data_IF_767731047070
#
_entry.id   IF_767731047070
#
_cell.length_a   1.000
_cell.length_b   1.000
_cell.length_c   1.000
_cell.angle_alpha   90.00
_cell.angle_beta   90.00
_cell.angle_gamma   90.00
#
_symmetry.space_group_name_H-M   'P 1'
#
loop_
_entity.id
_entity.type
_entity.pdbx_description
1 polymer ?
#
# COMPACT_ATOMS: atom_id res chain seq x y z
N UNK A 1 3.34 -26.45 22.66
CA UNK A 1 3.23 -25.06 21.87
C UNK A 1 2.25 -25.12 20.54
N UNK A 2 1.35 -24.22 20.73
CA UNK A 2 0.42 -23.55 19.84
C UNK A 2 0.96 -22.75 18.61
N UNK A 3 1.27 -23.11 17.58
CA UNK A 3 1.82 -23.05 16.29
C UNK A 3 0.85 -22.37 15.40
N UNK A 4 1.24 -21.25 14.81
CA UNK A 4 0.35 -21.32 13.64
C UNK A 4 0.86 -20.26 12.51
N UNK A 5 0.79 -20.89 11.33
CA UNK A 5 2.05 -20.02 10.20
C UNK A 5 0.70 -19.16 9.46
N UNK A 6 0.98 -17.94 8.98
CA UNK A 6 0.16 -16.85 8.51
C UNK A 6 0.79 -16.64 7.36
N UNK A 7 0.50 -16.32 6.10
CA UNK A 7 1.03 -16.77 4.72
C UNK A 7 0.17 -15.53 3.91
N UNK A 8 0.86 -14.61 3.58
CA UNK A 8 0.38 -13.40 2.83
C UNK A 8 0.40 -14.06 1.20
N UNK A 9 -1.34 -13.26 0.85
CA UNK A 9 -2.12 -14.09 -0.69
C UNK A 9 -0.84 -14.03 -1.90
N UNK A 10 0.60 -12.64 -1.88
CA UNK A 10 0.89 -13.09 -2.60
C UNK A 10 2.78 -14.23 -1.87
N UNK A 11 2.55 -14.60 -1.51
CA UNK A 11 3.43 -15.12 -0.99
C UNK A 11 5.27 -14.76 -0.95
N UNK A 12 5.47 -13.40 -0.30
CA UNK A 12 6.71 -12.83 -0.50
C UNK A 12 6.81 -13.03 1.06
N UNK A 13 5.96 -12.91 1.85
CA UNK A 13 6.17 -12.66 3.41
C UNK A 13 5.55 -13.69 4.41
N UNK A 14 6.00 -14.15 5.14
CA UNK A 14 5.00 -15.36 6.20
C UNK A 14 5.38 -14.99 7.47
N UNK A 15 4.28 -15.32 8.63
CA UNK A 15 4.49 -14.87 9.63
C UNK A 15 4.14 -16.09 10.42
N UNK A 16 5.02 -16.29 11.55
CA UNK A 16 4.74 -17.21 12.72
C UNK A 16 4.31 -16.88 13.82
N UNK A 17 3.18 -17.46 14.52
CA UNK A 17 2.84 -17.48 15.44
C UNK A 17 3.11 -17.98 16.69
N UNK A 18 3.84 -18.35 18.02
CA UNK A 18 4.47 -19.18 18.55
C UNK A 18 3.55 -19.27 19.73
N UNK A 19 2.86 -19.53 20.26
CA UNK A 19 2.13 -19.53 21.85
C UNK A 19 2.82 -20.57 22.85
N UNK A 20 3.51 -19.99 23.84
CA UNK A 20 4.09 -20.38 25.19
C UNK A 20 3.41 -20.52 26.40
N UNK A 21 2.32 -20.80 26.93
CA UNK A 21 2.33 -20.26 28.49
C UNK A 21 2.11 -18.77 28.00
N UNK A 22 2.40 -17.70 28.73
CA UNK A 22 2.50 -16.35 28.78
C UNK A 22 3.12 -15.51 27.87
N UNK A 23 3.75 -16.67 26.83
CA UNK A 23 4.48 -16.12 25.68
C UNK A 23 4.17 -15.87 24.53
N UNK A 24 3.95 -15.23 23.48
CA UNK A 24 4.12 -15.16 22.40
C UNK A 24 5.38 -14.31 21.52
N UNK A 25 5.62 -15.19 20.66
CA UNK A 25 6.64 -15.17 19.95
C UNK A 25 6.12 -14.86 18.23
N UNK A 26 6.69 -13.96 17.66
CA UNK A 26 6.17 -13.60 16.68
C UNK A 26 7.74 -13.55 15.78
N UNK A 27 7.83 -14.26 14.83
CA UNK A 27 8.81 -14.55 13.35
C UNK A 27 8.15 -13.93 12.19
N UNK A 28 8.79 -13.44 11.05
CA UNK A 28 8.69 -13.30 10.39
C UNK A 28 9.33 -13.59 9.64
N UNK A 29 9.49 -14.06 7.96
CA UNK A 29 9.79 -14.71 7.08
C UNK A 29 9.74 -14.15 5.69
N UNK A 30 11.08 -14.31 5.07
CA UNK A 30 11.16 -13.68 3.43
C UNK A 30 11.52 -14.78 2.95
N UNK A 31 10.32 -15.84 1.90
CA UNK A 31 10.62 -17.28 1.36
C UNK A 31 10.86 -18.34 2.78
N UNK A 32 12.42 -18.78 2.86
CA UNK A 32 12.55 -19.46 3.80
C UNK A 32 13.63 -19.22 5.05
N UNK A 33 13.81 -17.68 4.48
CA UNK A 33 14.66 -17.14 5.46
C UNK A 33 14.24 -16.49 6.58
N UNK A 34 14.39 -16.38 7.67
CA UNK A 34 13.78 -15.66 8.90
C UNK A 34 14.77 -13.95 8.87
N UNK A 35 13.44 -13.49 9.10
CA UNK A 35 14.10 -11.71 9.31
C UNK A 35 14.14 -11.14 10.44
N UNK A 36 13.25 -11.84 11.06
CA UNK A 36 13.02 -10.90 12.74
C UNK A 36 12.49 -12.41 13.51
N UNK A 37 13.01 -11.75 14.71
CA UNK A 37 12.15 -12.65 15.54
C UNK A 37 12.06 -11.77 17.17
N UNK A 38 10.42 -11.17 17.19
CA UNK A 38 10.05 -10.80 19.27
C UNK A 38 9.69 -11.31 19.49
N UNK A 39 9.90 -12.02 20.91
CA UNK A 39 8.79 -12.42 22.16
C UNK A 39 8.34 -11.30 22.87
N UNK A 40 7.03 -11.67 23.07
CA UNK A 40 6.45 -10.85 23.90
C UNK A 40 5.76 -11.79 25.52
N UNK A 41 5.88 -11.32 26.62
CA UNK A 41 5.38 -11.75 27.72
C UNK A 41 4.35 -10.92 28.21
N UNK A 42 3.23 -11.39 28.47
CA UNK A 42 1.79 -11.12 28.94
C UNK A 42 1.79 -11.41 30.50
N UNK A 43 0.78 -10.85 31.22
CA UNK A 43 0.64 -10.77 32.54
C UNK A 43 0.19 -12.52 32.78
N UNK A 44 -0.55 -12.93 32.01
CA UNK A 44 -1.08 -14.30 31.96
C UNK A 44 -1.38 -14.98 30.77
N UNK A 45 -1.42 -16.27 30.41
CA UNK A 45 -1.92 -17.00 29.55
C UNK A 45 -2.86 -16.56 28.53
N UNK A 46 -4.12 -16.22 28.87
CA UNK A 46 -5.23 -15.55 28.43
C UNK A 46 -5.03 -14.37 27.72
N UNK A 47 -4.63 -13.40 28.26
CA UNK A 47 -4.29 -12.43 27.40
C UNK A 47 -2.83 -12.21 26.18
N UNK A 48 -1.77 -13.50 26.69
CA UNK A 48 -0.95 -13.77 25.42
C UNK A 48 -2.18 -14.85 24.33
N UNK A 49 -3.13 -15.42 24.85
CA UNK A 49 -4.38 -16.00 23.43
C UNK A 49 -4.45 -14.97 23.08
N UNK A 50 -5.50 -14.14 23.71
CA UNK A 50 -6.39 -13.22 22.83
C UNK A 50 -5.38 -12.17 22.07
N UNK A 51 -4.21 -11.93 22.31
CA UNK A 51 -3.20 -11.05 21.49
C UNK A 51 -3.27 -11.99 20.35
N UNK A 52 -2.55 -13.18 20.73
CA UNK A 52 -2.70 -14.38 19.29
C UNK A 52 -3.58 -13.95 18.30
N UNK A 53 -5.05 -14.17 18.83
CA UNK A 53 -6.04 -14.28 18.36
C UNK A 53 -6.20 -12.92 17.41
N UNK A 54 -6.07 -11.32 18.13
CA UNK A 54 -6.36 -10.48 17.55
C UNK A 54 -5.36 -10.11 16.64
N UNK A 55 -4.31 -10.35 16.92
CA UNK A 55 -3.25 -10.70 15.95
C UNK A 55 -3.34 -11.56 14.32
N UNK A 56 -4.27 -12.45 14.42
CA UNK A 56 -4.49 -13.08 13.53
C UNK A 56 -6.09 -12.70 12.63
N UNK A 57 -6.59 -12.12 13.36
CA UNK A 57 -7.89 -11.50 13.07
C UNK A 57 -7.43 -10.17 12.35
N UNK A 58 -6.37 -9.44 12.74
CA UNK A 58 -5.71 -8.17 11.89
C UNK A 58 -5.35 -8.88 11.31
N UNK A 59 -4.36 -9.35 10.90
CA UNK A 59 -3.45 -9.94 9.70
C UNK A 59 -4.59 -10.32 8.51
N UNK A 60 -5.69 -11.36 8.87
CA UNK A 60 -6.54 -12.34 7.71
C UNK A 60 -7.33 -10.90 7.01
N UNK A 61 -7.92 -9.46 7.88
CA UNK A 61 -8.21 -8.37 7.55
C UNK A 61 -6.87 -7.50 6.33
N UNK A 62 -5.71 -7.75 6.35
CA UNK A 62 -4.40 -7.51 5.97
C UNK A 62 -3.17 -8.39 5.01
N UNK A 63 -4.79 -9.43 4.00
CA UNK A 63 -4.23 -9.79 3.74
C UNK A 63 -3.44 -11.64 3.49
N UNK A 64 -2.87 -11.37 4.96
CA UNK A 64 -2.37 -13.20 5.51
C UNK A 64 -4.18 -13.74 6.09
N UNK A 65 -3.23 -15.07 5.74
CA UNK A 65 -4.37 -16.49 5.63
C UNK A 65 -3.52 -17.60 6.63
N UNK A 66 -4.22 -18.22 7.68
CA UNK A 66 -3.22 -19.45 8.23
C UNK A 66 -3.07 -20.49 7.18
N UNK A 67 -1.94 -20.99 6.78
CA UNK A 67 -1.15 -21.91 6.07
C UNK A 67 -2.21 -23.10 5.33
N UNK A 68 -2.91 -23.35 6.75
CA UNK A 68 -3.88 -24.64 6.67
C UNK A 68 -5.32 -24.45 5.62
N UNK A 69 -5.35 -22.82 5.89
CA UNK A 69 -6.92 -22.84 5.36
C UNK A 69 -7.21 -22.14 3.63
N UNK A 70 -5.77 -22.15 3.61
CA UNK A 70 -5.65 -21.98 1.57
C UNK A 70 -5.97 -20.07 1.30
N UNK A 71 -5.38 -19.77 0.22
CA UNK A 71 -5.37 -18.14 -0.47
C UNK A 71 -6.83 -17.72 -0.24
N UNK A 72 -8.21 -17.83 -0.33
CA UNK A 72 -9.33 -17.94 -0.19
C UNK A 72 -9.75 -17.42 0.84
N UNK A 73 -9.36 -17.88 2.11
CA UNK A 73 -9.51 -17.71 3.86
C UNK A 73 -9.50 -16.34 3.95
N UNK A 74 -8.57 -15.20 3.63
CA UNK A 74 -8.46 -14.29 3.78
C UNK A 74 -9.88 -13.83 3.03
N UNK A 75 -10.61 -13.86 2.38
CA UNK A 75 -11.24 -12.93 1.44
C UNK A 75 -12.32 -13.55 1.67
N UNK A 76 -12.88 -14.64 2.29
CA UNK A 76 -13.73 -15.62 3.07
C UNK A 76 -14.06 -14.74 4.43
N UNK A 77 -13.16 -14.55 4.72
CA UNK A 77 -13.42 -13.46 6.13
C UNK A 77 -13.62 -12.11 6.49
N UNK A 78 -12.67 -11.72 5.11
CA UNK A 78 -13.12 -10.29 5.15
C UNK A 78 -14.72 -10.39 4.51
N UNK A 79 -15.19 -10.48 3.53
CA UNK A 79 -16.49 -10.52 3.27
C UNK A 79 -17.57 -11.08 4.60
N UNK A 80 -17.19 -11.85 5.12
CA UNK A 80 -17.93 -11.97 6.29
C UNK A 80 -18.49 -11.27 7.47
N UNK A 81 -16.95 -10.33 7.96
CA UNK A 81 -16.83 -9.14 8.02
C UNK A 81 -17.76 -8.05 7.89
N UNK A 82 -17.62 -7.83 6.17
CA UNK A 82 -18.37 -6.63 5.71
C UNK A 82 -19.81 -7.14 5.15
N UNK A 83 -20.55 -8.27 5.83
CA UNK A 83 -21.54 -9.02 5.04
C UNK A 83 -22.60 -8.91 6.24
N UNK A 84 -22.29 -9.88 7.17
CA UNK A 84 -23.30 -10.29 7.90
C UNK A 84 -23.32 -10.80 9.85
N UNK A 85 -22.83 -9.99 10.80
CA UNK A 85 -23.05 -10.66 12.20
C UNK A 85 -24.23 -9.74 12.76
N UNK A 86 -25.05 -10.52 12.73
CA UNK A 86 -26.34 -9.75 13.58
C UNK A 86 -26.36 -9.72 15.54
N UNK A 87 -25.05 -10.76 15.67
CA UNK A 87 -24.85 -10.98 17.20
C UNK A 87 -23.78 -9.94 18.12
N UNK A 88 -23.21 -9.63 17.10
CA UNK A 88 -22.18 -8.84 18.08
C UNK A 88 -22.81 -7.01 17.49
N UNK A 89 -23.31 -6.21 18.00
CA UNK A 89 -23.48 -4.64 18.09
C UNK A 89 -22.63 -3.96 18.75
N UNK A 90 -21.04 -3.76 17.72
CA UNK A 90 -20.14 -3.60 18.14
C UNK A 90 -20.54 -1.84 17.84
N UNK A 91 -21.15 -0.90 18.95
CA UNK A 91 -21.38 -0.13 19.80
C UNK A 91 -20.73 1.71 18.45
N UNK A 92 -21.24 2.01 17.71
CA UNK A 92 -20.68 2.60 16.85
C UNK A 92 -20.63 4.26 16.97
N UNK A 93 -20.68 4.61 18.31
CA UNK A 93 -21.01 5.80 18.76
C UNK A 93 -20.74 6.27 20.14
N UNK A 94 -19.77 6.03 20.29
CA UNK A 94 -18.91 7.03 21.44
C UNK A 94 -17.08 6.17 21.28
N UNK A 95 -16.63 7.53 20.68
CA UNK A 95 -15.20 7.28 20.47
C UNK A 95 -14.16 8.31 21.29
N UNK A 96 -15.28 8.03 22.43
CA UNK A 96 -13.84 8.91 24.13
C UNK A 96 -12.86 7.88 23.77
N UNK A 97 -11.48 8.44 24.35
CA UNK A 97 -10.35 8.19 25.13
C UNK A 97 -10.27 6.97 25.84
N UNK A 98 -11.78 6.69 26.97
CA UNK A 98 -11.54 6.08 27.78
C UNK A 98 -11.45 4.80 26.56
N UNK A 99 -12.62 4.56 26.41
CA UNK A 99 -13.25 3.58 25.34
C UNK A 99 -12.33 3.07 24.35
N UNK A 100 -11.62 3.62 23.77
CA UNK A 100 -10.21 3.60 23.19
C UNK A 100 -9.12 2.84 23.93
N UNK A 101 -8.81 3.36 25.36
CA UNK A 101 -7.77 2.70 26.41
C UNK A 101 -8.19 1.37 26.75
N UNK A 102 -9.70 1.31 26.66
CA UNK A 102 -10.28 -0.01 27.26
C UNK A 102 -9.81 -0.64 25.84
N UNK A 103 -10.14 -0.92 24.62
CA UNK A 103 -10.57 -1.23 23.47
C UNK A 103 -8.73 -1.80 23.51
N UNK A 104 -7.96 -0.66 23.16
CA UNK A 104 -6.51 -0.92 23.34
C UNK A 104 -5.88 -2.60 24.75
N UNK A 105 -6.30 -2.11 25.83
CA UNK A 105 -6.32 -2.77 26.89
C UNK A 105 -6.94 -4.50 26.75
N UNK A 106 -8.34 -4.47 25.70
CA UNK A 106 -9.04 -6.06 25.78
C UNK A 106 -8.00 -6.51 24.36
N UNK A 107 -7.55 -6.11 23.63
CA UNK A 107 -6.89 -6.49 22.45
C UNK A 107 -8.12 -6.21 21.23
N UNK A 108 -8.97 -5.26 21.56
CA UNK A 108 -10.16 -5.59 20.57
C UNK A 108 -10.28 -5.08 19.30
N UNK A 109 -9.39 -6.19 18.27
CA UNK A 109 -8.76 -5.60 17.02
C UNK A 109 -10.34 -5.17 15.97
N UNK A 110 -11.74 -5.77 16.63
CA UNK A 110 -13.04 -6.03 16.23
C UNK A 110 -13.63 -4.51 16.25
N UNK A 111 -13.55 -3.66 17.37
CA UNK A 111 -13.69 -2.24 17.69
C UNK A 111 -12.78 -1.13 16.64
N UNK A 112 -11.51 -1.15 16.01
CA UNK A 112 -10.81 -0.58 15.62
C UNK A 112 -11.21 -1.09 13.90
N UNK A 113 -11.04 -2.47 13.40
CA UNK A 113 -11.90 -2.35 12.42
C UNK A 113 -13.37 -1.56 12.24
N UNK A 114 -13.90 -1.93 12.71
CA UNK A 114 -15.15 -1.24 13.11
C UNK A 114 -15.83 0.03 12.87
N UNK A 115 -14.37 0.71 13.31
CA UNK A 115 -14.18 2.30 13.54
C UNK A 115 -13.46 2.70 13.08
N UNK A 116 -12.82 2.16 11.71
CA UNK A 116 -11.72 2.93 11.03
C UNK A 116 -11.76 4.18 10.04
N UNK A 117 -13.10 4.44 9.87
CA UNK A 117 -13.38 5.08 9.07
C UNK A 117 -14.12 6.54 9.94
N UNK A 118 -13.66 6.61 11.30
CA UNK A 118 -14.49 7.21 12.72
C UNK A 118 -13.62 8.71 12.35
N UNK A 119 -14.27 9.83 12.11
CA UNK A 119 -13.52 11.13 11.95
C UNK A 119 -13.15 11.37 13.39
N UNK A 120 -13.91 11.03 14.74
CA UNK A 120 -13.35 11.19 15.75
C UNK A 120 -11.84 10.63 16.06
N UNK A 121 -11.81 9.27 15.95
CA UNK A 121 -10.93 8.36 16.42
C UNK A 121 -9.50 8.86 15.57
N UNK A 122 -9.10 9.12 14.58
CA UNK A 122 -7.53 9.78 14.43
C UNK A 122 -6.96 11.06 15.21
N UNK A 123 -8.17 12.04 15.43
CA UNK A 123 -8.58 13.09 16.59
C UNK A 123 -7.90 12.29 18.26
N UNK A 124 -8.62 11.41 18.47
CA UNK A 124 -8.01 10.69 19.73
C UNK A 124 -6.45 10.40 19.31
N UNK A 125 -6.32 9.26 18.48
CA UNK A 125 -5.01 8.64 18.26
C UNK A 125 -3.94 9.23 18.64
N UNK A 126 -4.11 10.66 17.73
CA UNK A 126 -2.72 11.76 18.11
C UNK A 126 -2.89 12.54 18.93
N UNK A 127 -3.71 12.56 19.91
CA UNK A 127 -3.47 13.55 21.24
C UNK A 127 -2.88 13.11 22.29
N UNK A 128 -1.66 13.90 22.82
CA UNK A 128 -1.35 13.56 23.84
C UNK A 128 -1.99 14.32 25.19
N UNK A 129 -3.07 14.84 24.68
CA UNK A 129 -3.66 16.10 25.84
C UNK A 129 -4.18 15.50 27.19
N UNK A 130 -4.62 14.54 26.98
CA UNK A 130 -5.16 13.75 28.20
C UNK A 130 -4.06 12.66 28.85
N UNK A 131 -2.88 12.26 28.53
CA UNK A 131 -2.03 10.99 29.04
C UNK A 131 -1.46 11.12 27.49
N UNK A 132 -1.16 9.77 27.37
CA UNK A 132 -0.37 8.73 26.23
C UNK A 132 -1.08 8.75 24.90
N UNK A 133 -0.91 9.13 23.47
CA UNK A 133 -1.39 8.75 22.46
C UNK A 133 -1.47 7.61 22.27
N UNK A 134 -2.94 6.65 21.84
CA UNK A 134 -3.23 5.98 21.77
C UNK A 134 -2.14 4.61 21.33
N UNK A 135 -1.29 5.43 20.09
CA UNK A 135 -0.20 4.21 19.92
C UNK A 135 0.37 4.00 20.96
N UNK A 136 1.53 4.66 21.84
CA UNK A 136 2.18 4.53 22.72
C UNK A 136 1.75 3.99 23.87
N UNK A 137 0.02 4.52 23.78
CA UNK A 137 -0.25 3.39 25.00
C UNK A 137 -0.38 1.60 24.41
N UNK A 138 -0.95 1.80 23.37
CA UNK A 138 -0.12 0.14 23.00
C UNK A 138 0.58 0.17 22.70
N UNK A 139 1.86 0.45 22.25
CA UNK A 139 3.57 0.06 22.53
C UNK A 139 2.97 -0.58 24.44
N UNK A 140 3.01 0.06 25.05
CA UNK A 140 3.15 0.17 26.58
C UNK A 140 2.49 -0.85 26.62
N UNK A 141 1.14 -1.43 26.64
CA UNK A 141 0.56 -2.29 27.00
C UNK A 141 1.19 -3.73 25.86
N UNK A 142 1.68 -3.91 25.47
CA UNK A 142 2.28 -4.89 24.33
C UNK A 142 1.00 -4.95 23.45
N UNK A 143 0.57 -4.27 22.96
CA UNK A 143 -0.54 -4.89 21.94
C UNK A 143 -0.53 -4.96 20.46
N UNK A 144 0.56 -5.51 20.18
CA UNK A 144 1.43 -5.49 19.10
C UNK A 144 0.16 -5.37 17.90
N UNK A 145 -0.74 -5.92 17.85
CA UNK A 145 -1.58 -6.42 16.86
C UNK A 145 -2.60 -5.21 16.59
N UNK A 146 -2.95 -3.80 17.35
CA UNK A 146 -3.15 -2.64 17.55
C UNK A 146 -2.17 -1.93 16.85
N UNK A 147 -1.04 -2.08 17.59
CA UNK A 147 -0.05 -1.37 16.61
C UNK A 147 0.72 -1.39 15.39
N UNK A 148 0.51 -2.70 14.98
CA UNK A 148 0.25 -3.00 13.25
C UNK A 148 -0.58 -2.24 12.84
N UNK A 149 -2.37 -2.46 13.50
CA UNK A 149 -3.32 -1.62 12.66
C UNK A 149 -2.95 -0.35 12.88
N UNK A 150 -2.78 0.34 13.66
CA UNK A 150 -2.83 1.87 14.00
C UNK A 150 -1.35 2.57 12.89
N UNK A 151 -0.36 1.54 12.57
CA UNK A 151 0.64 2.07 11.67
C UNK A 151 0.25 1.97 10.15
N UNK A 152 -0.51 0.74 10.29
CA UNK A 152 -1.33 0.12 8.30
C UNK A 152 -2.13 0.93 8.07
N UNK A 153 -3.00 1.53 8.80
CA UNK A 153 -4.45 2.05 8.67
C UNK A 153 -4.34 3.74 9.31
N UNK A 154 -3.65 3.98 9.50
CA UNK A 154 -4.00 5.54 10.63
C UNK A 154 -2.98 6.03 10.01
N UNK A 155 -3.33 7.68 9.98
CA UNK A 155 -2.74 9.06 9.58
C UNK A 155 -2.05 9.24 10.54
N UNK A 156 -0.83 8.33 11.84
CA UNK A 156 -0.39 8.92 12.73
C UNK A 156 1.09 10.13 12.66
N UNK A 157 0.80 10.88 13.45
CA UNK A 157 2.19 12.12 13.32
C UNK A 157 2.95 11.00 14.74
N UNK A 158 4.28 10.86 13.95
CA UNK A 158 5.13 10.11 14.74
C UNK A 158 5.68 10.79 15.59
N UNK A 159 5.69 12.37 15.26
CA UNK A 159 6.03 13.09 16.24
C UNK A 159 5.75 13.44 17.79
N UNK A 160 4.41 12.81 17.70
CA UNK A 160 3.90 12.92 18.99
C UNK A 160 4.40 12.25 19.84
N UNK A 161 4.54 13.40 21.43
CA UNK A 161 5.39 12.78 22.42
C UNK A 161 4.34 12.71 23.54
N UNK A 162 4.92 11.61 24.76
CA UNK A 162 3.80 11.20 25.97
C UNK A 162 4.24 12.41 26.56
N UNK A 163 3.80 12.19 28.08
CA UNK A 163 4.21 13.48 29.01
C UNK A 163 5.33 13.32 29.24
N UNK A 164 6.25 12.13 29.07
CA UNK A 164 8.05 12.58 29.25
C UNK A 164 8.62 12.55 28.29
N UNK A 165 8.38 13.18 27.31
CA UNK A 165 8.48 13.79 25.96
C UNK A 165 9.47 12.64 25.35
N UNK A 166 8.60 11.36 25.44
CA UNK A 166 8.84 10.07 24.78
C UNK A 166 8.35 10.32 23.07
N UNK A 167 8.44 9.92 21.91
CA UNK A 167 7.57 9.43 20.67
C UNK A 167 7.69 7.49 20.81
N UNK A 168 6.71 7.64 20.33
CA UNK A 168 6.53 6.09 20.16
C UNK A 168 7.61 5.49 19.43
N UNK A 169 8.29 5.76 18.80
CA UNK A 169 9.55 5.47 18.44
C UNK A 169 10.70 4.89 19.41
N UNK A 170 10.78 6.19 20.37
CA UNK A 170 11.34 6.19 21.20
C UNK A 170 11.13 4.67 22.28
N UNK A 171 9.98 4.40 22.39
CA UNK A 171 9.78 3.21 23.44
C UNK A 171 10.02 2.23 22.72
N UNK A 172 9.99 1.91 21.22
CA UNK A 172 10.32 1.18 20.59
C UNK A 172 12.03 0.14 20.51
N UNK A 173 12.07 1.54 20.36
CA UNK A 173 13.75 1.98 20.08
C UNK A 173 14.76 1.15 21.28
N UNK A 174 14.57 2.20 22.31
CA UNK A 174 14.97 2.15 24.11
C UNK A 174 14.67 0.41 24.21
N UNK A 175 13.81 -0.17 24.08
CA UNK A 175 13.18 -1.86 24.15
C UNK A 175 14.10 -2.67 23.68
N UNK A 176 14.44 -2.45 22.74
CA UNK A 176 15.18 -3.26 21.22
C UNK A 176 14.18 -3.89 20.87
N UNK A 177 13.36 -3.53 20.33
CA UNK A 177 12.21 -4.42 19.68
C UNK A 177 11.75 -4.84 18.14
N UNK A 178 12.99 -5.58 17.73
CA UNK A 178 12.95 -5.97 16.19
C UNK A 178 11.30 -5.83 15.22
N UNK A 179 10.58 -6.43 15.89
CA UNK A 179 9.05 -6.66 15.32
C UNK A 179 8.35 -5.21 14.86
N UNK A 180 8.46 -4.51 16.17
CA UNK A 180 7.67 -3.35 16.10
C UNK A 180 8.37 -2.54 15.36
N UNK A 181 9.62 -2.53 15.56
CA UNK A 181 10.86 -1.65 14.69
C UNK A 181 10.98 -1.77 13.19
N UNK A 182 10.59 -2.86 12.78
CA UNK A 182 10.44 -3.48 11.56
C UNK A 182 9.27 -2.49 10.98
N UNK A 183 8.17 -2.46 11.82
CA UNK A 183 6.85 -2.13 11.62
C UNK A 183 7.06 -0.60 11.23
N UNK A 184 7.16 -0.03 12.17
CA UNK A 184 7.90 1.36 12.17
C UNK A 184 8.96 2.03 11.22
N UNK A 185 9.89 1.26 10.85
CA UNK A 185 10.87 1.19 9.39
C UNK A 185 9.50 1.24 7.87
N UNK A 186 8.95 0.11 8.64
CA UNK A 186 7.91 0.29 7.40
C UNK A 186 6.87 1.30 6.58
N UNK A 187 6.04 1.35 8.33
CA UNK A 187 4.96 2.43 8.07
C UNK A 187 5.38 3.71 8.24
N UNK A 188 5.99 4.03 8.61
CA UNK A 188 6.60 5.85 9.25
C UNK A 188 7.73 6.41 8.68
N UNK A 189 7.14 6.74 7.11
CA UNK A 189 8.28 7.37 6.08
C UNK A 189 9.31 8.06 6.81
N UNK A 190 8.57 9.22 7.48
CA UNK A 190 9.77 10.25 7.81
C UNK A 190 10.78 10.08 8.88
N UNK A 191 10.71 8.30 9.16
CA UNK A 191 11.57 7.97 10.75
C UNK A 191 13.03 8.25 10.09
N UNK A 192 13.67 9.19 10.19
CA UNK A 192 15.23 9.37 10.32
C UNK A 192 15.36 9.85 8.37
N UNK A 193 16.59 10.19 8.35
CA UNK A 193 17.74 9.42 7.39
C UNK A 193 18.06 8.41 6.85
N UNK A 194 18.16 8.20 5.63
CA UNK A 194 18.55 6.94 5.27
C UNK A 194 19.89 5.77 6.08
N UNK A 195 20.94 7.01 6.75
CA UNK A 195 21.60 6.77 7.39
C UNK A 195 21.33 6.51 8.76
N UNK A 196 20.73 7.48 9.38
CA UNK A 196 19.79 6.85 10.62
C UNK A 196 19.62 5.81 10.41
N UNK A 197 18.30 5.01 9.56
CA UNK A 197 17.52 3.97 9.65
C UNK A 197 18.39 2.78 9.14
N UNK A 198 19.39 3.18 8.32
CA UNK A 198 20.49 2.15 8.79
C UNK A 198 21.00 1.08 9.62
N UNK A 199 21.38 2.83 10.29
CA UNK A 199 21.70 2.44 11.94
C UNK A 199 20.54 2.46 12.69
N UNK A 200 19.41 2.47 12.57
CA UNK A 200 18.28 1.59 13.23
C UNK A 200 17.96 0.38 12.89
N UNK A 201 17.99 -0.18 12.14
CA UNK A 201 18.32 -1.68 11.47
C UNK A 201 19.01 -2.36 12.13
N UNK A 202 20.42 -1.60 11.91
CA UNK A 202 21.82 -2.67 12.61
C UNK A 202 21.39 -2.97 14.33
N UNK A 203 20.85 -1.83 15.00
CA UNK A 203 20.76 -1.37 16.25
C UNK A 203 19.76 -2.74 16.78
N UNK A 204 18.69 -2.69 15.81
CA UNK A 204 17.66 -3.66 15.78
C UNK A 204 17.98 -5.24 15.61
N UNK A 205 18.89 -5.23 14.71
CA UNK A 205 19.33 -6.60 14.44
C UNK A 205 18.63 -7.13 13.01
N UNK A 206 17.94 -6.19 12.72
CA UNK A 206 17.50 -6.60 11.09
C UNK A 206 18.18 -6.71 10.04
N UNK A 207 17.73 -7.21 8.81
CA UNK A 207 19.03 -7.14 7.72
C UNK A 207 18.83 -6.10 7.18
N UNK A 208 20.28 -5.88 7.38
CA UNK A 208 20.49 -4.28 6.43
C UNK A 208 20.85 -4.94 4.74
N UNK A 209 20.11 -3.81 4.11
CA UNK A 209 20.70 -4.14 2.52
C UNK A 209 22.16 -4.24 2.64
N UNK A 210 23.06 -5.52 2.65
CA UNK A 210 24.21 -5.54 2.13
C UNK A 210 24.48 -4.79 0.74
N UNK A 211 25.37 -3.69 0.79
CA UNK A 211 25.98 -3.28 -0.57
C UNK A 211 26.32 -4.73 -1.16
N UNK A 212 26.03 -4.92 -2.50
CA UNK A 212 26.30 -5.66 -3.32
C UNK A 212 27.97 -5.57 -3.82
N UNK A 213 28.37 -6.84 -3.05
CA UNK A 213 29.80 -6.36 -3.05
C UNK A 213 30.32 -6.64 -4.64
N UNK A 214 31.03 -5.89 -5.34
CA UNK A 214 31.01 -6.06 -6.77
C UNK A 214 32.03 -6.78 -7.22
N UNK A 215 32.78 -7.80 -5.93
CA UNK A 215 33.93 -8.76 -5.96
C UNK A 215 34.04 -9.89 -6.12
N UNK A 216 32.72 -10.64 -6.85
CA UNK A 216 33.74 -12.46 -7.05
C UNK A 216 33.11 -12.44 -8.57
N UNK A 217 34.35 -13.08 -9.16
CA UNK A 217 33.73 -13.32 -10.82
C UNK A 217 33.36 -14.40 -10.85
N UNK A 218 31.98 -14.38 -11.46
CA UNK A 218 31.18 -15.49 -11.53
C UNK A 218 31.60 -15.94 -12.93
N UNK A 219 31.97 -17.23 -12.75
CA UNK A 219 32.55 -17.80 -13.68
C UNK A 219 30.73 -18.17 -14.83
N UNK A 220 31.17 -17.93 -16.59
CA UNK A 220 30.72 -18.54 -17.37
C UNK A 220 29.27 -19.63 -17.25
N UNK A 221 28.48 -19.31 -17.08
CA UNK A 221 27.27 -20.02 -17.70
C UNK A 221 26.47 -19.42 -18.34
N UNK A 222 26.57 -20.04 -19.52
CA UNK A 222 25.44 -19.15 -20.51
C UNK A 222 24.27 -19.61 -20.78
N UNK A 223 22.88 -19.17 -20.47
CA UNK A 223 22.04 -18.93 -21.06
C UNK A 223 20.73 -19.64 -20.68
N UNK A 224 19.95 -18.62 -19.94
CA UNK A 224 18.75 -18.28 -20.87
C UNK A 224 17.75 -17.42 -19.80
N UNK A 225 17.72 -16.00 -20.07
CA UNK A 225 15.89 -15.51 -19.79
C UNK A 225 15.60 -15.36 -17.86
N UNK A 226 16.43 -14.13 -17.69
CA UNK A 226 15.83 -13.05 -16.92
C UNK A 226 15.69 -12.24 -17.00
N UNK A 227 14.51 -11.38 -17.53
CA UNK A 227 14.70 -10.05 -18.19
C UNK A 227 14.11 -9.42 -17.06
N UNK A 228 15.11 -8.88 -15.89
CA UNK A 228 14.55 -7.58 -14.89
C UNK A 228 14.02 -6.65 -15.24
N UNK A 229 13.19 -5.48 -14.71
CA UNK A 229 12.89 -4.32 -15.49
C UNK A 229 11.66 -4.55 -16.32
N UNK A 230 10.93 -3.43 -16.66
CA UNK A 230 10.25 -3.31 -17.88
C UNK A 230 10.35 -3.59 -19.08
N UNK A 231 9.65 -4.00 -20.32
CA UNK A 231 9.62 -4.01 -21.19
C UNK A 231 9.36 -3.30 -22.03
N UNK A 232 9.84 -2.28 -22.20
CA UNK A 232 9.38 -0.66 -22.80
C UNK A 232 9.06 -1.18 -24.22
N UNK A 233 9.71 -1.48 -25.14
CA UNK A 233 9.53 -1.78 -26.35
C UNK A 233 7.78 -2.43 -26.74
N UNK A 234 7.68 -4.02 -25.57
CA UNK A 234 6.47 -4.69 -25.74
C UNK A 234 5.57 -3.80 -25.21
N UNK A 235 5.37 -3.07 -24.27
CA UNK A 235 4.38 -2.24 -23.63
C UNK A 235 4.13 -1.03 -24.46
N UNK A 236 5.42 -0.64 -25.20
CA UNK A 236 5.02 0.99 -26.41
C UNK A 236 4.41 -0.19 -27.42
N UNK A 237 4.60 -1.12 -28.42
CA UNK A 237 3.63 -1.87 -29.20
C UNK A 237 2.33 -2.00 -28.96
N UNK A 238 1.74 -2.74 -27.38
CA UNK A 238 1.07 -2.70 -26.97
C UNK A 238 -0.07 -1.00 -26.71
N UNK A 239 0.16 -0.49 -26.44
CA UNK A 239 0.07 0.34 -26.80
C UNK A 239 -0.47 1.01 -28.06
N UNK A 240 0.14 1.02 -29.02
CA UNK A 240 0.16 1.44 -29.91
C UNK A 240 -1.38 0.30 -30.72
N UNK A 241 -1.13 -0.70 -30.24
CA UNK A 241 -2.26 -1.18 -30.87
C UNK A 241 -3.93 -1.14 -30.70
N UNK A 242 -3.42 -0.78 -29.01
CA UNK A 242 -4.87 -0.26 -28.16
C UNK A 242 -5.50 0.79 -28.94
N UNK A 243 -4.20 2.01 -29.08
CA UNK A 243 -4.46 3.28 -29.57
C UNK A 243 -4.85 3.45 -30.58
N UNK A 244 -4.89 2.74 -31.81
CA UNK A 244 -5.08 1.95 -33.04
C UNK A 244 -6.73 1.63 -33.00
N UNK A 245 -6.62 1.17 -32.50
CA UNK A 245 -8.12 0.10 -32.53
C UNK A 245 -8.89 1.01 -31.78
N UNK A 246 -8.68 1.57 -30.60
CA UNK A 246 -9.57 2.68 -30.31
C UNK A 246 -10.04 3.91 -31.32
N UNK A 247 -9.18 4.45 -32.44
CA UNK A 247 -9.04 5.38 -33.07
C UNK A 247 -10.43 5.01 -34.06
N UNK A 248 -10.15 3.71 -34.55
CA UNK A 248 -11.03 3.29 -35.42
C UNK A 248 -12.50 3.26 -34.97
N UNK A 249 -12.34 2.99 -33.82
CA UNK A 249 -14.15 2.97 -32.74
C UNK A 249 -14.47 4.13 -32.36
N UNK A 250 -13.77 5.69 -32.63
CA UNK A 250 -14.24 6.67 -32.14
C UNK A 250 -13.78 7.57 -32.86
N UNK A 251 -14.22 7.23 -34.37
CA UNK A 251 -13.43 8.04 -35.67
C UNK A 251 -14.55 9.56 -35.44
N UNK A 252 -15.66 9.92 -35.10
CA UNK A 252 -16.93 10.77 -34.54
C UNK A 252 -16.41 11.82 -33.30
N UNK A 253 -15.53 11.61 -32.17
CA UNK A 253 -15.07 12.24 -31.25
C UNK A 253 -13.96 13.22 -31.40
N UNK A 254 -13.67 13.82 -30.64
CA UNK A 254 -12.11 14.89 -30.50
C UNK A 254 -11.97 14.55 -29.10
N UNK A 255 -10.49 14.19 -28.90
CA UNK A 255 -9.18 13.35 -28.36
C UNK A 255 -8.50 14.83 -27.85
N UNK A 256 -8.68 15.27 -26.70
CA UNK A 256 -7.88 16.60 -26.34
C UNK A 256 -6.51 15.93 -25.17
N UNK A 257 -6.67 14.52 -24.52
CA UNK A 257 -5.65 13.84 -23.67
C UNK A 257 -5.57 12.48 -23.77
N UNK A 258 -3.98 11.96 -24.00
CA UNK A 258 -3.59 10.56 -23.55
C UNK A 258 -2.99 11.00 -22.00
N UNK A 259 -2.68 9.77 -21.13
CA UNK A 259 -2.29 9.94 -20.07
C UNK A 259 -2.23 8.27 -19.82
N UNK A 260 -0.49 7.94 -18.93
CA UNK A 260 -0.31 6.62 -18.34
C UNK A 260 -1.25 7.10 -16.75
N UNK A 261 -1.77 6.58 -16.24
CA UNK A 261 -2.13 6.47 -14.64
C UNK A 261 -2.10 5.28 -14.09
N UNK A 262 -0.90 5.14 -13.73
CA UNK A 262 -0.21 3.88 -12.89
C UNK A 262 0.08 2.86 -14.17
N UNK A 263 -0.99 1.64 -14.20
CA UNK A 263 -0.76 0.66 -15.53
C UNK A 263 -1.73 1.08 -15.93
N UNK A 264 -2.79 1.99 -16.17
CA UNK A 264 -3.97 2.53 -17.17
C UNK A 264 -3.12 3.56 -17.87
N UNK A 265 -3.33 2.82 -19.11
CA UNK A 265 -3.61 3.62 -20.51
C UNK A 265 -4.92 4.07 -21.08
N UNK A 266 -5.02 5.62 -20.59
CA UNK A 266 -6.27 6.65 -20.25
C UNK A 266 -6.53 7.38 -21.39
N UNK A 267 -7.50 8.28 -21.77
CA UNK A 267 -7.73 9.11 -23.05
C UNK A 267 -9.53 9.77 -22.33
N UNK A 268 -9.49 11.04 -23.02
CA UNK A 268 -10.41 11.65 -23.22
C UNK A 268 -10.61 12.51 -24.19
N UNK A 269 -12.56 12.84 -24.67
CA UNK A 269 -12.99 13.33 -25.55
C UNK A 269 -13.36 14.83 -24.72
N UNK A 270 -13.46 15.94 -25.58
CA UNK A 270 -14.09 16.80 -25.36
C UNK A 270 -15.20 16.51 -25.24
N UNK A 271 -16.23 15.48 -25.78
CA UNK A 271 -17.90 15.34 -26.02
C UNK A 271 -17.77 14.57 -24.51
N UNK A 272 -16.83 13.98 -24.28
CA UNK A 272 -17.30 13.00 -22.96
C UNK A 272 -16.53 13.92 -21.75
N UNK A 273 -15.53 15.22 -21.44
CA UNK A 273 -15.56 15.65 -21.00
C UNK A 273 -16.61 16.80 -20.69
N UNK A 274 -17.53 17.60 -21.47
CA UNK A 274 -18.45 18.37 -21.75
C UNK A 274 -19.51 17.63 -20.67
N UNK A 275 -19.79 16.53 -21.19
CA UNK A 275 -20.91 15.57 -19.85
C UNK A 275 -20.75 15.13 -18.56
N UNK A 276 -19.35 14.95 -18.34
CA UNK A 276 -18.75 14.76 -17.01
C UNK A 276 -19.19 16.17 -16.64
N UNK A 277 -18.59 17.22 -16.91
CA UNK A 277 -18.55 18.57 -16.38
C UNK A 277 -20.32 19.16 -16.21
N UNK A 278 -21.33 18.74 -17.27
CA UNK A 278 -22.55 19.06 -16.86
C UNK A 278 -23.08 18.80 -15.51
N UNK A 279 -23.01 16.80 -15.62
CA UNK A 279 -23.06 16.27 -14.41
C UNK A 279 -22.78 16.67 -13.17
N UNK A 280 -21.21 17.08 -13.07
CA UNK A 280 -20.67 17.66 -12.18
C UNK A 280 -21.15 19.01 -11.66
N UNK A 281 -21.49 19.82 -12.26
CA UNK A 281 -22.34 21.58 -12.17
C UNK A 281 -23.55 21.11 -11.70
N UNK A 282 -24.15 20.31 -12.03
CA UNK A 282 -25.81 19.63 -11.94
C UNK A 282 -25.74 19.20 -10.21
N UNK A 283 -24.94 18.21 -9.64
CA UNK A 283 -25.11 17.72 -8.45
C UNK A 283 -24.12 18.76 -7.65
N UNK A 284 -22.94 19.75 -8.08
CA UNK A 284 -22.33 20.74 -7.39
C UNK A 284 -21.96 21.99 -8.15
N UNK A 285 -23.16 22.78 -7.82
CA UNK A 285 -23.20 24.20 -8.39
C UNK A 285 -22.00 25.16 -8.34
N UNK A 286 -21.80 24.98 -7.36
CA UNK A 286 -20.41 25.83 -6.82
C UNK A 286 -19.42 25.26 -6.88
N UNK A 287 -18.72 23.83 -7.17
CA UNK A 287 -17.59 23.73 -7.06
C UNK A 287 -16.93 23.05 -8.81
N UNK A 288 -17.92 24.11 -9.85
CA UNK A 288 -17.20 23.50 -11.01
C UNK A 288 -17.68 24.80 -12.14
N UNK A 289 -17.45 26.15 -11.23
CA UNK A 289 -18.02 27.63 -11.62
C UNK A 289 -17.47 28.60 -12.04
N UNK A 290 -16.04 28.19 -11.70
CA UNK A 290 -14.95 29.01 -12.80
C UNK A 290 -14.38 28.16 -13.73
N UNK A 291 -13.31 28.83 -14.62
CA UNK A 291 -12.57 28.83 -15.95
C UNK A 291 -11.52 27.45 -14.81
N UNK A 292 -10.66 28.05 -13.79
CA UNK A 292 -9.66 27.02 -13.46
C UNK A 292 -10.61 25.85 -12.18
N UNK A 293 -11.37 25.82 -12.00
CA UNK A 293 -12.52 24.71 -11.16
C UNK A 293 -12.65 23.70 -12.71
N UNK A 294 -13.09 24.49 -13.73
CA UNK A 294 -13.58 23.34 -14.82
C UNK A 294 -12.03 22.86 -15.12
N UNK A 295 -11.05 23.77 -15.60
CA UNK A 295 -9.76 23.35 -16.07
C UNK A 295 -8.91 22.27 -15.00
N UNK A 296 -9.34 22.35 -13.87
CA UNK A 296 -8.43 21.35 -12.74
C UNK A 296 -9.40 20.15 -13.11
N UNK A 297 -10.76 20.01 -13.30
CA UNK A 297 -11.39 18.64 -14.16
C UNK A 297 -10.93 18.43 -14.90
N UNK A 298 -10.54 19.10 -16.30
CA UNK A 298 -10.38 18.63 -17.43
C UNK A 298 -8.74 17.87 -16.62
N UNK A 299 -8.03 17.73 -16.21
CA UNK A 299 -7.16 17.81 -16.16
C UNK A 299 -7.10 16.21 -15.13
N UNK A 300 -7.88 16.03 -14.69
CA UNK A 300 -8.00 15.21 -13.15
C UNK A 300 -8.17 14.11 -14.60
N UNK A 301 -7.12 12.75 -14.64
CA UNK A 301 -7.26 11.84 -15.24
C UNK A 301 -8.07 10.58 -14.38
N UNK A 302 -8.31 10.93 -13.11
CA UNK A 302 -9.17 9.74 -12.23
C UNK A 302 -10.66 10.19 -13.01
N UNK A 303 -10.94 11.10 -13.32
CA UNK A 303 -12.54 11.21 -13.99
C UNK A 303 -12.41 11.22 -15.52
N UNK A 304 -11.61 10.27 -16.03
CA UNK A 304 -11.81 10.45 -17.55
C UNK A 304 -12.38 9.29 -18.12
N UNK A 305 -12.98 9.48 -19.08
CA UNK A 305 -13.81 8.44 -19.45
C UNK A 305 -13.55 6.83 -19.90
N UNK A 306 -12.27 6.98 -20.70
CA UNK A 306 -11.82 6.20 -21.55
C UNK A 306 -10.30 4.92 -20.63
N UNK A 307 -10.34 4.07 -20.18
CA UNK A 307 -9.25 3.07 -20.31
C UNK A 307 -9.40 2.24 -21.38
N UNK A 308 -8.17 2.58 -21.98
CA UNK A 308 -7.83 1.65 -23.19
C UNK A 308 -7.32 0.20 -23.16
N UNK A 309 -6.47 -0.11 -22.12
CA UNK A 309 -6.18 -1.05 -21.46
C UNK A 309 -5.08 -1.04 -19.90
N UNK A 310 -5.21 -1.84 -19.12
CA UNK A 310 -4.63 -1.89 -18.28
C UNK A 310 -3.00 -3.04 -18.63
N UNK A 311 -1.84 -2.38 -18.46
CA UNK A 311 -0.11 -3.00 -18.63
C UNK A 311 -0.45 -4.08 -18.23
N UNK A 312 -1.05 -4.51 -17.10
CA UNK A 312 -1.13 -5.58 -16.06
C UNK A 312 -1.42 -6.29 -16.89
N UNK A 313 -2.66 -6.40 -18.35
CA UNK A 313 -2.89 -7.05 -19.03
C UNK A 313 -2.42 -8.45 -19.66
N UNK A 314 -0.41 -7.72 -19.83
CA UNK A 314 0.16 -8.84 -20.57
C UNK A 314 1.21 -9.51 -20.00
N UNK A 315 1.02 -9.61 -18.43
CA UNK A 315 1.92 -10.19 -17.58
C UNK A 315 0.61 -11.77 -17.50
N UNK A 316 1.41 -12.42 -17.61
CA UNK A 316 0.74 -13.92 -17.21
C UNK A 316 1.40 -14.20 -15.79
N UNK A 317 0.54 -15.14 -15.18
CA UNK A 317 0.50 -15.77 -13.96
C UNK A 317 1.36 -17.25 -14.55
N UNK A 318 2.36 -17.47 -14.00
CA UNK A 318 3.54 -18.93 -13.98
C UNK A 318 3.00 -19.93 -13.10
N UNK A 319 3.46 -21.20 -13.41
CA UNK A 319 2.51 -22.23 -12.49
C UNK A 319 2.85 -22.10 -10.82
N UNK A 320 3.75 -21.12 -10.61
CA UNK A 320 4.03 -20.79 -9.31
C UNK A 320 3.47 -19.54 -8.69
N UNK A 321 2.56 -18.94 -9.31
CA UNK A 321 1.46 -18.40 -9.26
C UNK A 321 1.75 -16.86 -9.13
N UNK A 322 3.10 -16.43 -9.46
CA UNK A 322 3.91 -15.04 -10.00
C UNK A 322 3.19 -14.48 -11.19
N UNK A 323 2.92 -13.11 -10.94
CA UNK A 323 2.60 -12.53 -12.56
C UNK A 323 3.94 -12.27 -12.68
N UNK A 324 4.24 -12.71 -14.45
CA UNK A 324 5.88 -12.20 -14.97
C UNK A 324 4.77 -12.02 -16.43
N UNK A 325 5.51 -10.53 -16.64
CA UNK A 325 5.26 -9.89 -18.29
C UNK A 325 6.19 -8.73 -18.23
N UNK A 326 5.66 -7.92 -18.98
CA UNK A 326 6.23 -6.71 -19.72
C UNK A 326 6.08 -5.76 -18.83
N UNK A 327 5.47 -5.64 -18.08
CA UNK A 327 4.90 -4.50 -16.65
C UNK A 327 5.23 -4.81 -15.79
N UNK A 328 6.64 -4.60 -15.31
CA UNK A 328 7.07 -4.73 -13.94
C UNK A 328 6.10 -3.99 -12.36
N UNK A 329 5.51 -4.86 -11.57
CA UNK A 329 4.65 -4.49 -10.77
C UNK A 329 5.51 -4.15 -9.60
N UNK A 330 6.78 -4.84 -9.03
CA UNK A 330 7.37 -4.53 -8.26
C UNK A 330 7.68 -2.89 -8.45
N UNK A 331 8.28 -2.62 -9.67
CA UNK A 331 9.23 -1.69 -9.71
C UNK A 331 8.19 -0.41 -9.71
N UNK A 332 6.79 -0.28 -10.08
CA UNK A 332 5.76 0.46 -10.12
C UNK A 332 5.79 0.72 -8.58
N UNK A 333 5.29 -0.32 -7.74
CA UNK A 333 5.06 -0.30 -6.04
C UNK A 333 6.13 0.43 -5.52
N UNK A 334 7.35 0.42 -5.86
CA UNK A 334 8.92 1.08 -5.61
C UNK A 334 8.45 2.59 -6.17
N UNK A 335 7.89 3.11 -6.72
CA UNK A 335 7.93 4.33 -7.54
C UNK A 335 6.58 4.60 -6.25
N UNK A 336 5.64 3.92 -6.26
CA UNK A 336 4.14 4.33 -5.72
C UNK A 336 4.64 4.80 -3.93
N UNK A 337 5.26 3.88 -3.70
CA UNK A 337 5.60 4.29 -2.51
C UNK A 337 7.15 5.70 -2.17
N UNK A 338 7.84 6.18 -3.17
CA UNK A 338 8.69 6.77 -3.41
C UNK A 338 8.11 8.28 -3.28
N UNK A 339 9.00 9.02 -2.57
CA UNK A 339 8.63 10.44 -2.66
C UNK A 339 8.61 11.11 -3.97
N UNK A 340 8.17 12.89 -4.24
CA UNK A 340 8.33 13.34 -5.17
C UNK A 340 9.41 13.26 -6.24
N UNK A 341 10.63 13.61 -5.40
CA UNK A 341 11.63 13.59 -5.48
C UNK A 341 12.27 12.38 -6.23
N UNK A 342 12.30 11.58 -6.16
CA UNK A 342 12.66 9.94 -6.19
C UNK A 342 11.88 9.48 -7.79
N UNK A 343 10.49 9.58 -7.33
CA UNK A 343 9.33 9.30 -8.41
C UNK A 343 9.79 9.54 -10.06
N UNK A 344 9.94 10.99 -9.60
CA UNK A 344 10.96 11.63 -11.16
C UNK A 344 12.13 10.79 -11.59
N UNK A 345 12.77 10.10 -11.21
CA UNK A 345 13.38 9.07 -11.44
C UNK A 345 13.13 7.73 -11.31
N UNK A 346 12.54 7.18 -10.81
CA UNK A 346 12.35 6.02 -10.45
C UNK A 346 12.60 5.28 -11.91
N UNK A 347 12.51 3.72 -11.77
CA UNK A 347 12.32 3.01 -12.76
C UNK A 347 11.21 2.95 -13.60
N UNK A 348 10.09 2.78 -12.85
CA UNK A 348 8.92 3.16 -13.73
C UNK A 348 8.62 4.24 -14.45
N UNK A 349 9.17 5.23 -13.60
CA UNK A 349 9.43 7.36 -14.72
C UNK A 349 9.98 6.81 -15.73
N UNK A 350 11.16 6.28 -15.74
CA UNK A 350 11.90 6.25 -16.88
C UNK A 350 11.62 5.63 -18.23
N UNK A 351 10.82 4.29 -17.51
CA UNK A 351 9.79 3.23 -18.33
C UNK A 351 8.84 3.65 -19.06
N UNK A 352 7.63 4.36 -18.68
CA UNK A 352 6.81 5.13 -18.84
C UNK A 352 6.77 6.09 -19.35
N UNK A 353 7.68 7.31 -19.22
CA UNK A 353 8.37 8.25 -20.20
C UNK A 353 9.21 7.88 -21.28
N UNK A 354 10.13 7.18 -21.35
CA UNK A 354 9.96 6.28 -22.77
C UNK A 354 9.19 5.52 -23.64
N UNK A 355 8.25 5.10 -23.07
CA UNK A 355 7.12 4.61 -23.81
C UNK A 355 5.96 6.18 -24.21
N UNK A 356 5.80 7.17 -23.58
CA UNK A 356 5.39 8.32 -24.15
C UNK A 356 6.15 8.29 -25.41
N UNK A 357 7.63 9.06 -24.61
CA UNK A 357 8.25 9.32 -25.72
C UNK A 357 8.34 8.39 -27.34
N UNK A 358 8.43 7.05 -27.60
CA UNK A 358 8.08 6.56 -28.34
C UNK A 358 6.78 6.38 -29.18
N UNK A 359 5.95 6.94 -28.60
CA UNK A 359 4.38 7.21 -28.88
C UNK A 359 4.22 8.26 -29.71
N UNK A 360 4.97 9.50 -29.29
CA UNK A 360 4.97 10.85 -29.88
C UNK A 360 6.04 10.56 -31.00
N UNK A 361 7.20 9.95 -30.82
CA UNK A 361 8.10 10.09 -32.21
C UNK A 361 7.60 9.23 -33.15
N UNK A 362 6.80 8.01 -33.38
CA UNK A 362 6.24 7.19 -34.25
C UNK A 362 4.73 7.81 -34.29
N UNK A 363 4.47 8.82 -34.03
CA UNK A 363 2.98 9.53 -34.46
C UNK A 363 1.67 9.14 -34.08
N UNK A 364 1.62 8.00 -33.10
CA UNK A 364 0.56 7.26 -33.41
C UNK A 364 -0.62 7.96 -33.23
N UNK A 365 -0.70 8.99 -32.38
CA UNK A 365 -2.10 10.30 -32.37
C UNK A 365 -2.36 10.58 -33.61
N UNK A 366 -1.73 10.87 -34.69
CA UNK A 366 -2.01 11.17 -35.82
C UNK A 366 -3.36 10.57 -36.14
N UNK A 367 -3.50 9.15 -35.69
CA UNK A 367 -4.65 8.27 -36.17
C UNK A 367 -5.90 8.75 -35.66
N UNK A 368 -5.71 10.14 -34.92
CA UNK A 368 -6.86 10.23 -34.03
C UNK A 368 -7.38 11.64 -34.75
N UNK A 369 -8.57 11.71 -34.30
CA UNK A 369 -9.38 13.43 -34.00
C UNK A 369 -8.40 13.78 -32.73
N UNK A 370 -7.47 14.90 -33.19
CA UNK A 370 -7.06 15.56 -31.48
C UNK A 370 -7.33 17.02 -32.04
N UNK A 371 -7.52 17.10 -30.49
CA UNK A 371 -7.03 19.13 -30.44
C UNK A 371 -5.76 19.44 -30.56
N UNK A 372 -5.56 20.70 -30.86
CA UNK A 372 -4.60 21.52 -30.49
C UNK A 372 -3.50 21.61 -29.98
N UNK A 373 -4.28 21.17 -29.07
CA UNK A 373 -3.32 21.90 -27.44
C UNK A 373 -3.82 20.00 -26.70
N UNK A 374 -3.63 18.63 -27.71
CA UNK A 374 -3.81 17.59 -27.23
C UNK A 374 -2.56 17.45 -26.29
N UNK A 375 -2.77 16.90 -25.04
CA UNK A 375 -1.61 16.73 -23.75
C UNK A 375 -0.79 15.12 -23.98
N UNK A 376 -0.44 14.42 -23.53
CA UNK A 376 0.37 13.33 -23.66
C UNK A 376 1.15 13.29 -22.01
N UNK A 377 0.86 12.63 -21.28
CA UNK A 377 1.99 12.25 -19.90
C UNK A 377 1.34 11.03 -19.47
N UNK A 378 2.43 10.87 -18.43
CA UNK A 378 1.92 10.64 -17.01
C UNK A 378 1.59 11.03 -15.95
N UNK A 379 0.88 10.45 -14.81
CA UNK A 379 0.14 10.80 -13.85
C UNK A 379 0.90 10.55 -12.68
N UNK A 380 1.52 11.39 -11.94
CA UNK A 380 2.22 11.31 -10.97
C UNK A 380 0.84 11.23 -9.32
N UNK A 381 0.74 10.29 -8.83
CA UNK A 381 0.36 10.09 -7.72
C UNK A 381 0.56 10.88 -6.24
N UNK A 382 0.37 12.22 -6.36
CA UNK A 382 0.63 12.88 -4.92
C UNK A 382 -0.58 12.60 -4.20
N UNK A 383 -0.74 11.50 -3.17
CA UNK A 383 -1.87 10.85 -2.53
C UNK A 383 -0.85 11.89 -0.83
#
# INVERSE_FOLDING_TARGET
MNKMKLIQKNRTRSLELILENERLTVEQYQGHNRILSQTYAYENADEAFKERNAFIKWKTWNLFFPEEEGPDYADRWRSYWLGEFPERKISRTDLSRQVLLEAVKNRDIEFFLANQLGPGFALQANSAKHGDPILIYAIKMKSISIVDYLLDTMWLDPSVKDQNGFTAWDHVFQAKDPFLGNLFLEHVMLLGSDEERNGFQKELGLPTEQETDLSEPKEKVDDNRTKQGFDVEALTNFSIQKIESFAKAHVDETFYGFAIDASYIKMNSLESFEKTLQEYQLKWPNAYDTSEKIQKLKNNVGDWKYILADFQEMNEENDDGFTEGPFDEDLYNEHYEADDLEQKNSGYARAMDAILNNLQEKRVFQSLKNTTDFICFRTEHNY
#
